data_IF_472669588577
#
_entry.id   IF_472669588577
#
_cell.length_a   1.000
_cell.length_b   1.000
_cell.length_c   1.000
_cell.angle_alpha   90.00
_cell.angle_beta   90.00
_cell.angle_gamma   90.00
#
_symmetry.space_group_name_H-M   'P 1'
#
loop_
_entity.id
_entity.type
_entity.pdbx_description
1 polymer ?
#
# COMPACT_ATOMS: atom_id res chain seq x y z
N UNK A 1 2.04 12.98 9.18
CA UNK A 1 3.43 12.21 8.48
C UNK A 1 4.37 12.07 8.92
N UNK A 2 5.06 12.84 8.63
CA UNK A 2 6.83 12.50 8.89
C UNK A 2 7.30 12.18 10.62
N UNK A 3 6.36 12.32 11.31
CA UNK A 3 6.68 11.77 12.79
C UNK A 3 6.87 10.16 13.20
N UNK A 4 5.40 9.84 12.02
CA UNK A 4 4.25 8.34 11.85
C UNK A 4 5.46 7.50 10.85
N UNK A 5 5.60 8.26 9.88
CA UNK A 5 6.78 7.45 9.34
C UNK A 5 8.61 6.96 9.27
N UNK A 6 8.70 8.12 10.44
CA UNK A 6 9.92 7.84 11.65
C UNK A 6 9.71 6.79 12.21
N UNK A 7 8.35 6.49 13.01
CA UNK A 7 8.54 5.42 14.10
C UNK A 7 8.19 4.15 13.46
N UNK A 8 7.25 4.02 12.37
CA UNK A 8 7.56 3.13 11.48
C UNK A 8 8.51 2.55 11.21
N UNK A 9 9.65 3.28 10.55
CA UNK A 9 11.03 3.12 9.85
C UNK A 9 12.02 2.60 10.91
N UNK A 10 11.51 3.27 12.28
CA UNK A 10 12.63 2.62 13.31
C UNK A 10 12.08 1.27 13.71
N UNK A 11 10.89 0.92 14.02
CA UNK A 11 10.29 -0.49 14.38
C UNK A 11 10.73 -1.34 13.24
N UNK A 12 10.81 -1.12 11.76
CA UNK A 12 10.73 -1.78 11.00
C UNK A 12 12.43 -2.55 10.74
N UNK A 13 13.55 -1.44 11.22
CA UNK A 13 14.92 -1.31 11.18
C UNK A 13 15.34 -2.41 12.46
N UNK A 14 14.37 -2.67 13.90
CA UNK A 14 14.12 -3.66 14.92
C UNK A 14 14.02 -4.79 14.51
N UNK A 15 13.43 -5.37 13.07
CA UNK A 15 12.67 -6.48 12.52
C UNK A 15 13.48 -8.10 12.97
N UNK A 16 14.01 -7.87 13.43
CA UNK A 16 15.22 -9.43 14.12
C UNK A 16 14.75 -9.70 15.24
N UNK A 17 14.10 -8.73 16.08
CA UNK A 17 13.36 -8.93 17.03
C UNK A 17 12.25 -8.34 17.82
N UNK A 18 11.30 -8.39 16.26
CA UNK A 18 9.75 -7.47 16.61
C UNK A 18 9.03 -8.57 17.98
N UNK A 19 8.90 -7.91 19.12
CA UNK A 19 8.36 -8.00 20.65
C UNK A 19 6.90 -7.77 20.44
N UNK A 20 6.23 -8.52 21.42
CA UNK A 20 4.62 -8.31 21.13
C UNK A 20 4.24 -6.37 21.54
N UNK A 21 4.93 -6.12 21.67
CA UNK A 21 4.82 -4.48 22.01
C UNK A 21 4.80 -3.83 21.12
N UNK A 22 6.22 -3.89 19.96
CA UNK A 22 6.40 -2.98 19.28
C UNK A 22 5.93 -3.63 17.83
N UNK A 23 4.97 -4.57 17.71
CA UNK A 23 3.99 -5.03 17.25
C UNK A 23 2.54 -4.26 17.17
N UNK A 24 2.26 -4.22 18.58
CA UNK A 24 1.24 -2.99 18.85
C UNK A 24 1.40 -1.97 18.14
N UNK A 25 2.36 -1.17 18.73
CA UNK A 25 2.53 -0.31 18.51
C UNK A 25 2.63 0.10 16.91
N UNK A 26 2.96 -0.57 15.83
CA UNK A 26 2.98 -0.74 14.73
C UNK A 26 1.04 -1.00 14.27
N UNK A 27 0.76 -1.88 14.11
CA UNK A 27 -0.61 -2.03 14.59
C UNK A 27 -1.39 -0.22 14.33
N UNK A 28 -1.17 0.70 15.62
CA UNK A 28 -1.26 1.84 15.77
C UNK A 28 -1.02 2.41 14.20
N UNK A 29 0.25 2.53 14.53
CA UNK A 29 1.24 3.72 13.48
C UNK A 29 0.58 3.17 12.08
N UNK A 30 0.29 1.99 11.53
CA UNK A 30 -0.50 1.47 10.36
C UNK A 30 -1.99 2.01 10.14
N UNK A 31 -2.38 1.80 11.60
CA UNK A 31 -4.13 2.39 11.31
C UNK A 31 -3.80 4.27 11.68
N UNK A 32 -2.89 4.71 12.33
CA UNK A 32 -2.90 6.22 12.24
C UNK A 32 -2.44 7.01 10.57
N UNK A 33 -1.52 6.47 9.96
CA UNK A 33 -1.06 6.30 8.32
C UNK A 33 -2.49 6.34 7.30
N UNK A 34 -3.59 5.33 7.93
CA UNK A 34 -4.46 4.99 6.97
C UNK A 34 -5.34 6.32 6.84
N UNK A 35 -5.53 6.81 8.21
CA UNK A 35 -6.48 7.81 8.80
C UNK A 35 -6.07 9.14 8.16
N UNK A 36 -4.52 9.51 7.84
CA UNK A 36 -3.69 10.69 7.41
C UNK A 36 -4.02 10.95 6.35
N UNK A 37 -3.91 9.40 5.63
CA UNK A 37 -3.99 10.08 4.17
C UNK A 37 -5.29 9.86 3.51
N UNK A 38 -6.62 9.05 4.10
CA UNK A 38 -7.69 9.63 3.64
C UNK A 38 -8.56 10.66 3.81
N UNK A 39 -8.04 11.59 5.34
CA UNK A 39 -8.55 12.68 5.63
C UNK A 39 -7.67 13.45 4.27
N UNK A 40 -6.20 13.23 4.07
CA UNK A 40 -5.49 14.36 3.05
C UNK A 40 -6.49 14.08 1.77
N UNK A 41 -6.91 13.08 1.22
CA UNK A 41 -7.67 12.99 -0.03
C UNK A 41 -9.03 13.25 -0.31
N UNK A 42 -10.17 13.41 1.39
CA UNK A 42 -10.69 14.09 1.47
C UNK A 42 -11.04 15.55 0.86
N UNK A 43 -10.17 15.89 1.84
CA UNK A 43 -9.73 17.68 2.13
C UNK A 43 -8.70 18.17 1.12
N UNK A 44 -8.32 17.42 -0.44
CA UNK A 44 -7.76 17.77 -1.38
C UNK A 44 -6.54 18.04 -1.11
N UNK A 45 -5.61 17.65 0.11
CA UNK A 45 -4.00 17.46 0.77
C UNK A 45 -2.92 16.73 0.19
N UNK A 46 -2.81 16.86 -1.15
CA UNK A 46 -2.18 16.00 -2.49
C UNK A 46 -0.83 15.58 -1.72
N UNK A 47 0.21 16.66 -0.78
CA UNK A 47 1.04 16.18 -0.70
C UNK A 47 1.56 15.53 0.88
N UNK A 48 0.69 15.16 1.36
CA UNK A 48 0.41 14.15 2.13
C UNK A 48 1.01 13.04 1.45
N UNK A 49 0.17 12.48 0.32
CA UNK A 49 -0.12 11.47 -0.46
C UNK A 49 1.34 11.08 -1.49
N UNK A 50 1.99 12.53 -1.63
CA UNK A 50 2.77 12.79 -2.34
C UNK A 50 4.15 11.93 -1.28
N UNK A 51 4.42 12.68 0.10
CA UNK A 51 5.33 12.52 1.03
C UNK A 51 5.29 10.45 0.86
N UNK A 52 4.00 9.89 1.21
CA UNK A 52 3.69 8.90 1.77
C UNK A 52 5.01 7.86 0.11
N UNK A 53 4.41 8.36 -1.25
CA UNK A 53 4.76 8.04 -1.98
C UNK A 53 6.61 8.06 -2.34
N UNK A 54 7.09 9.07 -1.84
CA UNK A 54 8.45 9.50 -1.93
C UNK A 54 9.18 9.07 -0.65
N UNK A 55 8.28 8.24 -0.12
CA UNK A 55 9.23 7.14 1.36
C UNK A 55 8.71 5.71 1.07
N UNK A 56 8.00 5.38 -0.16
CA UNK A 56 8.19 3.71 -0.68
C UNK A 56 7.31 3.34 0.53
N UNK A 57 6.14 4.01 1.15
CA UNK A 57 5.74 3.56 1.82
C UNK A 57 4.61 1.80 1.79
N UNK A 58 4.06 1.98 0.40
CA UNK A 58 3.53 1.12 0.11
C UNK A 58 4.51 -0.58 -0.11
N UNK A 59 5.83 -0.31 -0.68
CA UNK A 59 6.51 -1.10 -0.69
C UNK A 59 6.52 -1.61 0.83
N UNK A 60 7.01 -0.53 2.07
CA UNK A 60 7.62 -0.76 3.27
C UNK A 60 6.33 -1.87 3.52
N UNK A 61 5.02 -1.62 3.72
CA UNK A 61 3.94 -2.35 3.71
C UNK A 61 3.96 -3.79 2.93
N UNK A 62 4.24 -4.14 1.49
CA UNK A 62 4.39 -5.41 1.43
C UNK A 62 5.76 -5.86 1.95
N UNK A 63 6.62 -5.14 2.26
CA UNK A 63 7.43 -6.03 2.45
C UNK A 63 7.16 -6.92 3.77
N UNK A 64 6.86 -5.95 4.74
CA UNK A 64 5.99 -6.54 6.50
C UNK A 64 5.21 -7.60 6.21
N UNK A 65 4.20 -7.37 5.16
CA UNK A 65 3.17 -8.62 5.37
C UNK A 65 3.57 -9.93 5.02
N UNK A 66 5.15 -9.83 4.21
CA UNK A 66 5.54 -10.76 3.30
C UNK A 66 6.73 -11.22 4.44
N UNK A 67 7.18 -10.85 5.61
CA UNK A 67 7.65 -11.15 6.65
C UNK A 67 7.04 -12.76 7.27
N UNK A 68 7.94 -14.18 7.46
CA UNK A 68 7.03 -14.97 8.06
C UNK A 68 6.45 -15.39 9.37
N UNK A 69 7.90 -14.12 10.17
CA UNK A 69 7.73 -13.99 11.87
C UNK A 69 6.82 -12.62 12.06
N UNK A 70 6.13 -12.37 11.38
CA UNK A 70 5.27 -10.99 11.55
C UNK A 70 4.13 -11.26 12.53
N UNK A 71 3.82 -10.37 13.21
CA UNK A 71 2.55 -10.74 14.22
C UNK A 71 1.30 -10.85 13.45
N UNK A 72 0.34 -12.09 13.55
CA UNK A 72 -0.93 -11.39 12.49
C UNK A 72 -1.70 -10.57 13.00
N UNK A 73 -1.71 -9.93 14.04
CA UNK A 73 -2.46 -8.46 13.91
C UNK A 73 -1.70 -7.26 13.47
N UNK A 74 -0.55 -7.37 12.72
CA UNK A 74 -0.07 -6.70 12.19
C UNK A 74 -0.36 -6.90 10.56
N UNK A 75 -0.33 -8.13 10.11
CA UNK A 75 -0.74 -8.52 8.50
C UNK A 75 -2.52 -8.39 8.77
N UNK A 76 -3.29 -8.22 10.02
CA UNK A 76 -4.48 -7.72 9.78
C UNK A 76 -5.20 -6.52 9.47
N UNK A 77 -4.13 -5.56 10.29
CA UNK A 77 -3.90 -4.38 9.89
C UNK A 77 -3.63 -3.77 8.90
N UNK A 78 -2.51 -4.52 8.35
CA UNK A 78 -2.06 -3.97 7.17
C UNK A 78 -3.14 -4.45 5.48
N UNK A 79 -3.83 -5.40 5.72
CA UNK A 79 -5.27 -5.89 4.82
C UNK A 79 -6.14 -4.52 5.24
N UNK A 80 -6.41 -4.49 6.35
CA UNK A 80 -7.74 -3.19 6.21
C UNK A 80 -6.85 -2.27 5.95
N UNK A 81 -6.17 -1.56 6.12
CA UNK A 81 -5.21 -0.45 5.64
C UNK A 81 -5.04 -0.60 3.93
N UNK A 82 -4.93 -1.45 3.16
CA UNK A 82 -4.87 -1.53 1.73
C UNK A 82 -6.27 -1.77 1.66
N UNK A 83 -7.06 -2.17 2.08
CA UNK A 83 -8.59 -2.30 2.02
C UNK A 83 -8.93 -0.92 1.87
N UNK A 84 -9.17 0.07 3.07
CA UNK A 84 -9.59 1.29 3.09
C UNK A 84 -8.78 2.40 2.07
N UNK A 85 -7.71 2.26 1.40
CA UNK A 85 -6.82 2.98 0.41
C UNK A 85 -7.40 2.04 -0.89
N UNK A 86 -7.70 1.38 -1.34
CA UNK A 86 -8.05 0.59 -2.17
C UNK A 86 -9.65 1.42 -2.38
N UNK A 87 -10.02 1.01 -1.56
CA UNK A 87 -11.95 1.23 -1.39
C UNK A 87 -12.52 3.18 -1.56
N UNK A 88 -11.44 4.36 -1.07
CA UNK A 88 -11.34 5.51 -0.88
C UNK A 88 -10.81 5.89 -1.40
N UNK A 89 -9.43 6.01 -2.16
CA UNK A 89 -8.71 6.38 -2.68
C UNK A 89 -9.54 7.01 -4.54
N UNK A 90 -9.34 8.36 -4.80
CA UNK A 90 -10.37 8.91 -5.78
C UNK A 90 -9.77 9.31 -6.79
N UNK A 91 -8.22 10.06 -6.64
CA UNK A 91 -7.47 11.01 -7.28
C UNK A 91 -6.78 9.63 -8.06
N UNK A 92 -6.55 10.20 -9.33
CA UNK A 92 -6.41 9.55 -10.34
C UNK A 92 -4.52 9.28 -10.17
N UNK A 93 -3.55 10.26 -9.82
CA UNK A 93 -2.19 9.79 -9.61
C UNK A 93 -2.32 8.90 -8.07
N UNK A 94 -2.97 8.93 -6.92
CA UNK A 94 -3.38 7.70 -5.84
C UNK A 94 -3.86 6.53 -6.13
N UNK A 95 -4.76 6.50 -7.21
CA UNK A 95 -4.67 5.56 -8.25
C UNK A 95 -3.73 4.78 -8.42
N UNK A 96 -3.08 5.53 -9.81
CA UNK A 96 -2.18 5.02 -10.59
C UNK A 96 -0.56 4.55 -9.40
N UNK A 97 -0.80 5.16 -8.21
CA UNK A 97 0.44 4.84 -7.83
C UNK A 97 0.05 3.04 -7.33
N UNK A 98 -0.98 3.16 -6.42
CA UNK A 98 -1.48 1.89 -5.87
C UNK A 98 -1.58 0.85 -7.16
N UNK A 99 -2.35 1.07 -8.38
CA UNK A 99 -2.20 -0.28 -9.10
C UNK A 99 -0.69 -0.47 -9.75
N UNK A 100 0.10 0.23 -10.10
CA UNK A 100 1.34 0.38 -11.47
C UNK A 100 1.87 -0.45 -10.78
N UNK A 101 2.43 -0.22 -9.64
CA UNK A 101 3.93 -0.76 -8.82
C UNK A 101 4.22 -2.07 -8.41
N UNK A 102 2.91 -3.26 -8.67
CA UNK A 102 3.47 -4.45 -8.34
C UNK A 102 2.75 -4.38 -6.76
N UNK A 103 2.59 -3.78 -5.99
CA UNK A 103 2.26 -3.55 -4.51
C UNK A 103 1.16 -4.53 -4.64
N UNK A 104 -0.26 -4.17 -4.87
CA UNK A 104 -1.39 -4.98 -4.75
C UNK A 104 -0.85 -6.14 -5.55
N UNK A 105 -0.10 -6.77 -6.27
CA UNK A 105 -0.10 -8.24 -6.68
C UNK A 105 0.55 -9.20 -5.68
N UNK A 106 1.72 -8.61 -4.81
CA UNK A 106 2.27 -8.72 -4.42
C UNK A 106 1.62 -8.87 -2.73
N UNK A 107 0.65 -8.17 -2.79
CA UNK A 107 0.10 -8.55 -1.59
C UNK A 107 -1.25 -9.31 -1.54
N UNK A 108 -1.55 -9.72 -2.81
CA UNK A 108 -2.50 -11.18 -3.42
C UNK A 108 -1.08 -11.87 -3.21
N UNK A 109 -0.45 -12.34 -3.63
CA UNK A 109 0.46 -13.08 -3.74
C UNK A 109 0.93 -13.52 -2.27
N UNK A 110 1.24 -12.64 -1.06
CA UNK A 110 1.57 -12.47 0.23
C UNK A 110 1.78 -13.86 0.92
N UNK A 111 2.68 -14.56 1.55
CA UNK A 111 2.58 -15.70 2.19
C UNK A 111 2.17 -15.77 3.11
N UNK A 112 0.71 -15.93 3.35
CA UNK A 112 -0.31 -15.54 4.71
C UNK A 112 -0.49 -17.39 4.99
N UNK A 113 -0.70 -17.83 6.39
CA UNK A 113 -1.02 -19.03 6.89
C UNK A 113 -2.59 -18.98 6.69
N UNK A 114 -3.44 -19.28 5.48
CA UNK A 114 -4.96 -19.07 5.67
C UNK A 114 -5.93 -19.86 6.52
N UNK A 115 -5.05 -21.19 6.87
CA UNK A 115 -5.66 -22.56 7.55
C UNK A 115 -5.76 -22.12 9.58
N UNK A 116 -4.78 -21.40 9.66
CA UNK A 116 -3.85 -21.30 11.31
C UNK A 116 -5.19 -20.04 11.74
N UNK A 117 -5.42 -18.65 10.87
CA UNK A 117 -6.42 -17.99 10.92
C UNK A 117 -7.49 -17.97 10.37
N UNK A 118 -8.39 -17.70 10.87
CA UNK A 118 -10.23 -17.35 10.05
C UNK A 118 -10.30 -16.13 9.96
N UNK A 119 -9.70 -15.14 11.13
CA UNK A 119 -10.16 -13.56 10.51
C UNK A 119 -8.83 -13.28 9.80
N UNK A 120 -8.25 -13.16 9.73
CA UNK A 120 -6.84 -12.82 8.96
C UNK A 120 -7.72 -13.07 7.17
N UNK A 121 -8.13 -14.93 6.97
CA UNK A 121 -8.76 -14.91 6.11
C UNK A 121 -9.62 -13.90 5.42
N UNK A 122 -10.84 -13.72 6.41
CA UNK A 122 -12.02 -12.84 6.65
C UNK A 122 -11.29 -11.54 5.58
N UNK A 123 -10.58 -10.80 6.81
CA UNK A 123 -10.03 -9.53 6.04
C UNK A 123 -9.04 -9.63 4.26
N UNK A 124 -8.53 -10.60 4.28
CA UNK A 124 -7.87 -10.91 3.07
C UNK A 124 -9.46 -11.09 1.97
N UNK A 125 -9.86 -11.84 2.15
CA UNK A 125 -11.57 -11.87 1.15
C UNK A 125 -11.84 -10.22 1.04
N UNK A 126 -12.33 -9.41 2.26
CA UNK A 126 -12.89 -8.25 2.02
C UNK A 126 -11.88 -7.43 1.17
N UNK A 127 -10.41 -7.61 1.23
CA UNK A 127 -9.90 -7.12 0.64
C UNK A 127 -9.54 -6.84 -1.00
N UNK A 128 -9.68 -8.13 -1.19
CA UNK A 128 -9.84 -8.60 -3.19
C UNK A 128 -11.12 -8.65 -3.26
N UNK A 129 -11.97 -8.33 -2.61
CA UNK A 129 -13.90 -8.18 -3.00
C UNK A 129 -13.48 -6.56 -3.53
N UNK A 130 -13.02 -5.83 -2.34
CA UNK A 130 -12.94 -4.26 -2.35
C UNK A 130 -12.20 -4.04 -3.88
N UNK A 131 -10.57 -4.61 -3.93
CA UNK A 131 -10.16 -4.45 -5.19
C UNK A 131 -11.03 -5.03 -6.54
N UNK A 132 -11.91 -5.85 -6.03
CA UNK A 132 -12.31 -6.56 -7.78
C UNK A 132 -13.14 -5.02 -8.17
N UNK A 133 -14.30 -4.66 -6.98
CA UNK A 133 -14.96 -3.33 -7.32
C UNK A 133 -14.74 -2.01 -8.00
N UNK A 134 -13.02 -2.21 -7.64
CA UNK A 134 -12.73 -1.11 -8.17
C UNK A 134 -11.87 -1.13 -9.30
N UNK A 135 -11.73 -2.47 -9.71
CA UNK A 135 -11.01 -2.63 -11.20
C UNK A 135 -11.92 -2.36 -12.70
N UNK A 136 -11.81 -0.84 -13.00
CA UNK A 136 -12.50 -0.49 -14.64
C UNK A 136 -11.60 -1.05 -15.58
N UNK A 137 -11.72 -0.81 -16.97
CA UNK A 137 -10.87 -1.04 -18.05
C UNK A 137 -9.91 -0.43 -17.87
N UNK A 138 -9.63 0.68 -17.58
CA UNK A 138 -8.28 1.61 -16.95
C UNK A 138 -7.52 1.53 -15.92
N UNK A 139 -7.73 0.90 -14.90
CA UNK A 139 -7.45 0.02 -13.71
C UNK A 139 -6.98 -1.34 -13.70
N UNK A 140 -7.48 -1.68 -14.53
CA UNK A 140 -7.52 -3.27 -15.37
C UNK A 140 -5.50 -3.53 -16.50
N UNK A 141 -5.84 -2.10 -17.00
CA UNK A 141 -4.85 -1.85 -18.26
C UNK A 141 -3.41 -1.31 -16.82
N UNK A 142 -3.18 -0.66 -15.73
CA UNK A 142 -2.52 -0.11 -14.88
C UNK A 142 -2.35 -1.99 -14.07
N UNK A 143 -3.08 -2.44 -13.93
CA UNK A 143 -2.61 -3.33 -13.21
C UNK A 143 -2.04 -4.78 -13.65
N UNK A 144 -2.22 -4.85 -14.96
CA UNK A 144 -1.61 -5.81 -16.45
C UNK A 144 -0.55 -5.20 -16.64
N UNK A 145 -0.25 -4.02 -17.11
CA UNK A 145 0.54 -3.71 -17.44
C UNK A 145 0.98 -2.42 -17.21
N UNK A 146 1.47 -2.47 -16.09
CA UNK A 146 2.15 -1.62 -15.14
C UNK A 146 3.73 -1.01 -16.09
N UNK A 147 4.47 -1.90 -16.51
CA UNK A 147 5.46 -1.94 -17.56
C UNK A 147 5.48 -0.69 -18.68
N UNK A 148 3.81 -1.50 -19.54
CA UNK A 148 4.19 -0.19 -20.44
C UNK A 148 3.55 1.24 -20.57
N UNK A 149 2.87 1.74 -18.94
CA UNK A 149 2.39 2.68 -18.71
C UNK A 149 3.46 3.65 -18.46
N UNK A 150 4.60 3.20 -17.63
CA UNK A 150 5.13 4.33 -17.08
C UNK A 150 5.99 4.61 -18.43
N UNK A 151 6.41 3.51 -19.06
CA UNK A 151 7.35 3.74 -20.21
C UNK A 151 6.74 4.94 -21.42
N UNK A 152 5.14 4.65 -21.75
CA UNK A 152 4.42 5.91 -22.45
C UNK A 152 4.65 7.46 -21.87
N UNK A 153 4.72 7.51 -20.52
CA UNK A 153 4.80 8.81 -19.52
C UNK A 153 5.93 9.03 -20.09
N UNK A 154 7.03 8.19 -19.60
CA UNK A 154 8.68 8.79 -19.72
C UNK A 154 8.82 9.17 -21.68
N UNK A 155 8.40 9.13 -22.66
CA UNK A 155 8.25 9.13 -23.45
C UNK A 155 7.58 10.54 -24.46
N UNK A 156 6.63 11.08 -23.78
CA UNK A 156 6.25 12.30 -23.91
C UNK A 156 6.62 13.34 -23.52
N UNK A 157 7.69 13.33 -22.67
CA UNK A 157 8.81 14.36 -22.86
C UNK A 157 9.94 14.23 -23.18
N UNK A 158 10.11 14.61 -25.16
CA UNK A 158 11.76 15.11 -25.07
C UNK A 158 10.70 15.27 -26.47
N UNK A 159 11.24 17.01 -26.82
CA UNK A 159 10.51 18.11 -27.88
C UNK A 159 11.68 17.65 -28.60
N UNK A 160 10.65 17.40 -30.22
CA UNK A 160 11.09 18.12 -31.83
C UNK A 160 12.20 19.52 -31.59
N UNK A 161 13.56 19.03 -31.74
CA UNK A 161 14.49 20.12 -31.81
C UNK A 161 15.87 19.42 -32.18
N UNK A 162 16.31 19.07 -33.80
CA UNK A 162 17.48 19.57 -34.27
C UNK A 162 18.53 19.29 -34.13
N UNK A 163 19.50 18.36 -35.39
CA UNK A 163 20.02 18.44 -36.46
C UNK A 163 20.54 17.17 -36.76
#
# INVERSE_FOLDING_TARGET
MAQIHGRITERLKESDSLTGSSCDGLVEDLREISEILLWGEQNDHQELFDYFCEKEMLGNFVKVISMPSIAVAVKIQLLQTMSLLTQNLRTRTSLIYVFSNDHINNLISAPCDWSADEELLSYYVTFVKGLALRLDPEMLTLFFHSDQFVRSLHSTHTPLQQC
#
